data_IF_493487980891
#
_entry.id   IF_493487980891
#
_cell.length_a   1.000
_cell.length_b   1.000
_cell.length_c   1.000
_cell.angle_alpha   90.00
_cell.angle_beta   90.00
_cell.angle_gamma   90.00
#
_symmetry.space_group_name_H-M   'P 1'
#
loop_
_entity.id
_entity.type
_entity.pdbx_description
1 polymer ?
#
# COMPACT_ATOMS: atom_id res chain seq x y z
N UNK A 1 -43.47 -60.36 90.83
CA UNK A 1 -42.18 -60.14 91.72
C UNK A 1 -41.70 -58.65 92.01
N UNK A 2 -42.12 -58.49 93.32
CA UNK A 2 -42.18 -56.80 93.64
C UNK A 2 -42.24 -55.30 92.94
N UNK A 3 -43.68 -55.26 93.45
CA UNK A 3 -44.44 -54.30 94.99
C UNK A 3 -43.79 -53.01 95.07
N UNK A 4 -44.25 -51.97 94.82
CA UNK A 4 -44.29 -50.75 95.71
C UNK A 4 -44.95 -49.89 94.83
N UNK A 5 -46.17 -49.11 94.82
CA UNK A 5 -47.03 -48.71 95.99
C UNK A 5 -46.62 -46.96 96.86
N UNK A 6 -47.41 -46.26 96.45
CA UNK A 6 -47.95 -44.76 96.66
C UNK A 6 -48.01 -43.78 96.00
N UNK A 7 -49.20 -43.49 95.41
CA UNK A 7 -50.59 -42.46 95.77
C UNK A 7 -49.95 -41.14 96.00
N UNK A 8 -51.02 -40.29 95.75
CA UNK A 8 -51.60 -38.83 96.00
C UNK A 8 -51.27 -37.73 94.76
N UNK A 9 -52.58 -37.53 94.53
CA UNK A 9 -52.98 -36.17 94.41
C UNK A 9 -53.77 -35.12 93.20
N UNK A 10 -55.14 -35.19 93.64
CA UNK A 10 -55.78 -34.37 92.54
C UNK A 10 -55.17 -32.89 92.51
N UNK A 11 -55.56 -32.15 91.46
CA UNK A 11 -55.27 -30.80 91.66
C UNK A 11 -56.05 -30.10 90.08
N UNK A 12 -57.29 -29.24 90.00
CA UNK A 12 -57.55 -28.95 88.54
C UNK A 12 -57.02 -27.90 88.34
N UNK A 13 -56.75 -27.69 87.14
CA UNK A 13 -55.59 -26.56 86.27
C UNK A 13 -56.56 -26.70 84.82
N UNK A 14 -56.71 -24.85 84.43
CA UNK A 14 -57.56 -24.38 83.78
C UNK A 14 -57.04 -24.48 82.45
N UNK A 15 -58.25 -24.47 81.21
CA UNK A 15 -57.84 -24.13 79.85
C UNK A 15 -56.75 -23.02 80.14
N UNK A 16 -55.90 -23.08 78.82
CA UNK A 16 -55.07 -21.89 78.67
C UNK A 16 -55.20 -22.27 76.83
N UNK A 17 -55.40 -21.51 75.77
CA UNK A 17 -55.65 -21.99 74.67
C UNK A 17 -53.88 -20.83 74.01
N UNK A 18 -53.14 -21.38 73.66
CA UNK A 18 -51.94 -20.61 72.96
C UNK A 18 -52.49 -19.83 71.42
N UNK A 19 -52.63 -18.72 71.39
CA UNK A 19 -52.74 -18.16 69.97
C UNK A 19 -51.14 -17.95 69.61
N UNK A 20 -50.12 -18.77 68.67
CA UNK A 20 -49.04 -17.94 68.01
C UNK A 20 -49.27 -17.08 67.25
N UNK A 21 -49.29 -15.72 67.52
CA UNK A 21 -49.42 -14.56 66.28
C UNK A 21 -47.61 -14.43 65.76
N UNK A 22 -47.56 -14.83 64.72
CA UNK A 22 -46.48 -14.55 63.63
C UNK A 22 -47.04 -13.24 63.17
N UNK A 23 -45.53 -12.06 63.69
CA UNK A 23 -45.53 -10.98 63.53
C UNK A 23 -45.34 -10.82 62.29
N UNK A 24 -45.75 -10.05 61.30
CA UNK A 24 -45.32 -9.75 60.14
C UNK A 24 -44.25 -8.66 60.17
N UNK A 25 -43.24 -9.17 59.58
CA UNK A 25 -41.88 -8.34 59.93
C UNK A 25 -42.13 -6.98 58.64
N UNK A 26 -42.18 -5.40 59.54
CA UNK A 26 -42.22 -4.54 58.15
C UNK A 26 -41.03 -5.04 57.22
N UNK A 27 -41.46 -4.32 55.90
CA UNK A 27 -40.56 -4.67 55.03
C UNK A 27 -40.21 -3.40 55.22
N UNK A 28 -38.62 -3.05 54.61
CA UNK A 28 -37.97 -2.07 54.75
C UNK A 28 -38.31 -1.69 53.23
N UNK A 29 -38.95 -0.40 53.11
CA UNK A 29 -39.18 0.24 51.75
C UNK A 29 -38.01 0.10 50.75
N UNK A 30 -37.96 -0.10 49.51
CA UNK A 30 -37.15 -0.32 48.51
C UNK A 30 -36.72 1.11 48.16
N UNK A 31 -35.23 1.02 48.37
CA UNK A 31 -34.58 2.42 48.08
C UNK A 31 -34.50 2.63 46.04
N UNK A 32 -34.51 3.83 46.21
CA UNK A 32 -34.61 4.56 44.30
C UNK A 32 -33.44 3.23 43.89
N UNK A 33 -34.11 2.69 42.39
CA UNK A 33 -33.31 2.66 41.34
C UNK A 33 -32.25 2.93 41.03
N UNK A 34 -31.51 1.94 40.45
CA UNK A 34 -29.68 2.00 40.26
C UNK A 34 -29.70 3.25 38.85
N UNK A 35 -28.77 4.15 38.79
CA UNK A 35 -28.84 4.66 37.65
C UNK A 35 -27.54 4.60 37.04
N UNK A 36 -27.43 4.81 36.06
CA UNK A 36 -26.24 4.98 35.25
C UNK A 36 -25.52 6.21 34.37
N UNK A 37 -24.63 6.37 34.63
CA UNK A 37 -23.88 7.71 34.26
C UNK A 37 -22.56 7.08 33.17
N UNK A 38 -22.19 8.12 32.39
CA UNK A 38 -20.66 7.56 31.51
C UNK A 38 -20.23 9.12 31.33
N UNK A 39 -18.99 8.89 31.27
CA UNK A 39 -17.69 9.60 31.04
C UNK A 39 -17.72 10.74 29.83
N UNK A 40 -18.04 9.79 28.67
CA UNK A 40 -18.25 10.18 27.57
C UNK A 40 -19.24 9.61 27.41
N UNK A 41 -20.76 10.17 26.52
CA UNK A 41 -21.58 10.19 25.74
C UNK A 41 -21.60 9.20 24.18
N UNK A 42 -20.61 10.02 23.88
CA UNK A 42 -20.44 9.69 22.16
C UNK A 42 -18.64 9.64 21.89
N UNK A 43 -18.31 9.38 20.97
CA UNK A 43 -16.74 9.70 20.46
C UNK A 43 -16.76 9.41 19.04
N UNK A 44 -16.13 9.43 17.85
CA UNK A 44 -15.69 8.77 16.69
C UNK A 44 -13.87 8.48 16.38
N UNK A 45 -14.02 7.31 15.40
CA UNK A 45 -12.73 6.57 15.58
C UNK A 45 -13.11 5.45 14.48
N UNK A 46 -11.62 5.49 13.90
CA UNK A 46 -12.12 4.98 12.31
C UNK A 46 -11.97 3.54 12.73
N UNK A 47 -12.48 2.50 11.69
CA UNK A 47 -12.75 1.00 11.78
C UNK A 47 -11.30 0.39 12.25
N UNK A 48 -11.77 -0.80 13.44
CA UNK A 48 -10.38 -1.09 13.63
C UNK A 48 -9.69 -0.64 14.97
N UNK A 49 -10.33 1.15 15.05
CA UNK A 49 -9.80 1.25 16.58
C UNK A 49 -10.49 1.10 17.85
N UNK A 50 -9.74 0.79 19.05
CA UNK A 50 -10.11 1.32 20.32
C UNK A 50 -10.50 2.05 20.59
N UNK A 51 -11.98 2.31 21.09
CA UNK A 51 -12.60 3.39 22.07
C UNK A 51 -12.59 3.00 23.45
N UNK A 52 -12.72 3.65 24.27
CA UNK A 52 -13.52 3.51 25.46
C UNK A 52 -14.29 4.80 26.41
N UNK A 53 -14.98 4.60 27.50
CA UNK A 53 -15.76 5.22 28.50
C UNK A 53 -15.56 4.74 29.61
N UNK A 54 -16.17 5.49 30.04
CA UNK A 54 -15.96 5.10 32.05
C UNK A 54 -17.76 5.12 32.24
N UNK A 55 -18.07 3.82 33.16
CA UNK A 55 -19.89 3.80 33.31
C UNK A 55 -19.78 3.88 35.18
N UNK A 56 -20.18 5.07 35.21
CA UNK A 56 -20.64 5.23 36.55
C UNK A 56 -22.50 4.15 37.05
N UNK A 57 -22.04 3.32 37.78
CA UNK A 57 -23.07 2.55 38.42
C UNK A 57 -23.13 3.37 39.98
N UNK A 58 -24.72 3.94 39.73
CA UNK A 58 -24.87 4.11 41.52
C UNK A 58 -26.20 3.40 41.79
N UNK A 59 -25.93 2.19 42.84
CA UNK A 59 -26.95 1.28 42.91
C UNK A 59 -26.96 1.53 44.61
N UNK A 60 -28.03 2.24 44.96
CA UNK A 60 -28.69 2.46 46.51
C UNK A 60 -28.49 0.78 47.06
N UNK A 61 -29.19 -0.43 46.54
CA UNK A 61 -29.43 -1.71 46.73
C UNK A 61 -28.07 -2.53 46.92
N UNK A 62 -27.29 -1.77 46.54
CA UNK A 62 -25.82 -2.65 45.66
C UNK A 62 -26.12 -3.40 44.30
N UNK A 63 -24.94 -2.68 43.41
CA UNK A 63 -24.76 -3.31 42.17
C UNK A 63 -25.24 -4.78 42.12
N UNK A 64 -25.69 -5.28 40.97
CA UNK A 64 -26.01 -6.80 40.53
C UNK A 64 -25.00 -7.20 39.09
N UNK A 65 -25.80 -6.67 38.45
CA UNK A 65 -24.88 -6.49 36.71
C UNK A 65 -24.85 -5.22 36.21
N UNK A 66 -24.09 -5.09 35.04
CA UNK A 66 -24.12 -4.07 34.22
C UNK A 66 -24.11 -5.03 32.88
N UNK A 67 -25.43 -5.16 32.34
CA UNK A 67 -25.88 -5.20 31.04
C UNK A 67 -25.63 -4.24 30.16
N UNK A 68 -24.56 -4.97 28.71
CA UNK A 68 -23.79 -4.31 28.07
C UNK A 68 -24.40 -4.63 26.46
N UNK A 69 -24.70 -4.13 26.01
CA UNK A 69 -25.53 -4.69 24.49
C UNK A 69 -24.92 -3.36 22.96
N UNK A 70 -24.16 -3.91 22.46
CA UNK A 70 -23.85 -3.26 21.37
C UNK A 70 -25.06 -3.27 19.85
N UNK A 71 -25.67 -2.32 19.51
CA UNK A 71 -26.79 -2.28 18.48
C UNK A 71 -27.69 -2.84 18.75
N UNK A 72 -28.18 -3.07 20.40
CA UNK A 72 -29.05 -3.48 20.93
C UNK A 72 -29.04 -5.26 21.13
N UNK A 73 -28.09 -5.83 20.39
CA UNK A 73 -27.68 -6.86 21.21
C UNK A 73 -26.19 -7.53 21.61
N UNK A 74 -26.52 -8.69 22.40
CA UNK A 74 -25.14 -9.28 22.91
C UNK A 74 -24.43 -9.10 21.95
N UNK A 75 -22.85 -8.76 22.63
CA UNK A 75 -21.36 -8.88 22.32
C UNK A 75 -20.60 -9.66 22.71
N UNK A 76 -19.89 -10.53 22.10
CA UNK A 76 -18.78 -11.19 22.57
C UNK A 76 -17.71 -10.93 23.21
N UNK A 77 -17.69 -9.72 22.60
CA UNK A 77 -15.93 -9.15 22.25
C UNK A 77 -16.28 -7.69 23.10
N UNK A 78 -17.88 -7.55 24.11
CA UNK A 78 -17.96 -6.51 25.28
C UNK A 78 -19.31 -7.03 26.34
N UNK A 79 -18.67 -8.56 26.43
CA UNK A 79 -19.74 -9.14 27.36
C UNK A 79 -20.46 -8.16 29.04
N UNK A 80 -21.62 -8.71 29.21
CA UNK A 80 -22.17 -7.75 30.62
C UNK A 80 -20.98 -8.06 31.54
N UNK A 81 -20.83 -6.97 32.55
CA UNK A 81 -19.94 -7.08 33.97
C UNK A 81 -21.16 -7.87 35.01
N UNK A 82 -20.33 -8.30 35.88
CA UNK A 82 -20.22 -8.18 37.25
C UNK A 82 -20.42 -7.53 38.40
N UNK A 83 -21.17 -6.79 39.30
CA UNK A 83 -21.05 -5.56 40.03
C UNK A 83 -20.67 -5.99 40.98
N UNK A 84 -20.00 -5.32 41.93
CA UNK A 84 -18.75 -5.79 42.80
C UNK A 84 -20.14 -5.66 44.49
N UNK A 85 -21.32 -5.18 43.90
CA UNK A 85 -22.51 -5.12 45.41
C UNK A 85 -22.26 -3.95 45.76
N UNK A 86 -21.30 -2.93 45.96
CA UNK A 86 -21.02 -1.71 46.48
C UNK A 86 -22.37 -0.94 45.83
N UNK A 87 -22.94 0.56 46.79
CA UNK A 87 -23.50 1.54 46.60
C UNK A 87 -23.25 1.95 45.27
N UNK A 88 -21.86 2.04 44.59
CA UNK A 88 -21.45 3.11 43.45
C UNK A 88 -20.12 2.85 43.26
N UNK A 89 -20.26 2.18 41.93
CA UNK A 89 -19.09 1.47 41.02
C UNK A 89 -18.94 2.04 39.75
N UNK A 90 -17.45 2.45 39.53
CA UNK A 90 -16.88 2.84 38.15
C UNK A 90 -16.60 1.15 37.13
N UNK A 91 -16.85 1.60 36.50
CA UNK A 91 -16.17 0.60 35.07
C UNK A 91 -15.90 0.78 33.79
N UNK A 92 -14.42 0.83 34.25
CA UNK A 92 -13.92 1.28 32.37
C UNK A 92 -14.37 0.50 31.28
N UNK A 93 -14.69 0.99 30.20
CA UNK A 93 -15.02 0.00 29.03
C UNK A 93 -14.46 0.41 27.78
N UNK A 94 -13.63 -0.71 27.24
CA UNK A 94 -13.10 -0.84 26.26
C UNK A 94 -14.04 -1.64 24.93
N UNK A 95 -13.92 -0.99 23.65
CA UNK A 95 -14.51 -1.80 22.43
C UNK A 95 -14.13 -1.19 21.52
N UNK A 96 -13.27 -2.30 20.52
CA UNK A 96 -12.53 -2.34 18.94
C UNK A 96 -13.53 -2.15 17.90
N UNK A 97 -13.50 -1.16 16.97
CA UNK A 97 -14.66 -1.17 15.99
C UNK A 97 -14.79 -1.78 14.96
N UNK A 98 -15.33 -2.80 14.78
CA UNK A 98 -15.13 -4.15 13.55
C UNK A 98 -14.44 -3.05 12.22
N UNK A 99 -13.17 -3.96 11.62
CA UNK A 99 -13.03 -3.76 10.65
C UNK A 99 -13.14 -3.49 9.35
N UNK A 100 -14.69 -4.06 8.96
CA UNK A 100 -15.96 -4.10 8.27
C UNK A 100 -16.80 -2.87 8.34
N UNK A 101 -16.30 -2.18 9.82
CA UNK A 101 -18.00 -0.83 9.98
C UNK A 101 -17.77 0.01 8.96
N UNK A 102 -18.53 0.35 8.51
CA UNK A 102 -19.56 1.15 7.47
C UNK A 102 -19.14 2.82 8.12
N UNK A 103 -18.57 3.79 6.95
CA UNK A 103 -17.67 5.01 7.03
C UNK A 103 -19.18 6.08 7.57
N UNK A 104 -19.64 6.64 8.53
CA UNK A 104 -20.36 7.28 9.02
C UNK A 104 -21.83 6.56 9.62
N UNK A 105 -21.30 5.20 9.49
CA UNK A 105 -22.43 4.45 10.55
C UNK A 105 -22.52 4.89 12.58
N UNK A 106 -23.27 4.65 13.44
CA UNK A 106 -23.38 4.85 14.21
C UNK A 106 -23.56 3.43 15.55
N UNK A 107 -22.48 3.04 16.00
CA UNK A 107 -22.62 1.57 17.00
C UNK A 107 -22.86 2.32 18.24
N UNK A 108 -24.32 2.11 18.45
CA UNK A 108 -24.69 2.15 20.01
C UNK A 108 -24.11 1.17 21.03
N UNK A 109 -23.50 1.55 22.21
CA UNK A 109 -23.42 0.71 23.44
C UNK A 109 -24.01 1.00 24.72
N UNK A 110 -25.09 0.29 24.66
CA UNK A 110 -25.97 0.82 25.62
C UNK A 110 -25.57 0.23 26.90
N UNK A 111 -26.03 0.20 28.54
CA UNK A 111 -25.29 -0.29 29.27
C UNK A 111 -26.68 -0.06 30.33
N UNK A 112 -27.00 -0.94 30.95
CA UNK A 112 -28.18 -1.06 32.09
C UNK A 112 -27.89 -1.50 33.23
N UNK A 113 -27.82 -1.14 34.52
CA UNK A 113 -27.60 -1.66 35.78
C UNK A 113 -29.11 -2.54 36.14
N UNK A 114 -28.49 -3.54 36.87
CA UNK A 114 -30.00 -4.14 37.76
C UNK A 114 -28.75 -4.13 39.36
N UNK A 115 -29.80 -3.87 40.12
CA UNK A 115 -29.17 -4.28 41.50
C UNK A 115 -29.70 -5.25 42.32
N UNK A 116 -29.46 -5.31 44.02
CA UNK A 116 -29.59 -6.56 44.41
C UNK A 116 -30.88 -6.91 44.55
N UNK A 117 -31.75 -5.86 44.31
CA UNK A 117 -33.18 -5.85 44.52
C UNK A 117 -33.77 -5.94 43.43
N UNK A 118 -33.38 -6.51 42.48
CA UNK A 118 -33.67 -6.23 40.89
C UNK A 118 -34.44 -5.40 40.63
N UNK A 119 -33.90 -4.21 40.54
CA UNK A 119 -34.62 -2.96 39.92
C UNK A 119 -33.64 -2.78 39.04
N UNK A 120 -34.25 -2.21 37.74
CA UNK A 120 -33.33 -1.90 36.46
C UNK A 120 -32.93 -0.01 36.29
N UNK A 121 -31.55 0.12 35.71
CA UNK A 121 -32.06 1.60 35.63
C UNK A 121 -32.38 1.92 34.30
N UNK A 122 -32.10 3.34 33.84
CA UNK A 122 -32.75 3.55 32.57
C UNK A 122 -31.57 3.39 31.76
N UNK A 123 -31.53 2.87 30.27
CA UNK A 123 -30.41 3.01 29.51
C UNK A 123 -29.29 4.44 29.42
N UNK A 124 -28.60 4.38 29.58
CA UNK A 124 -27.13 5.15 28.54
C UNK A 124 -26.47 4.28 28.03
N UNK A 125 -26.62 5.43 27.00
CA UNK A 125 -25.75 5.23 25.51
C UNK A 125 -24.78 5.65 25.09
N UNK A 126 -23.52 5.00 24.66
CA UNK A 126 -22.03 5.45 23.88
C UNK A 126 -22.02 5.42 22.64
N UNK A 127 -22.57 6.64 22.23
CA UNK A 127 -22.70 6.35 20.85
C UNK A 127 -21.07 6.49 19.88
N UNK A 128 -20.74 5.48 19.07
CA UNK A 128 -19.63 5.61 18.43
C UNK A 128 -19.36 5.92 16.80
N UNK A 129 -19.16 6.84 16.38
CA UNK A 129 -19.43 7.22 14.81
C UNK A 129 -18.08 6.49 14.44
N UNK A 130 -18.12 6.12 13.38
CA UNK A 130 -17.07 5.27 12.62
C UNK A 130 -16.77 6.32 11.56
N UNK A 131 -15.31 7.04 11.69
CA UNK A 131 -14.77 8.01 11.34
C UNK A 131 -14.42 7.39 9.67
N UNK A 132 -15.01 8.74 8.63
CA UNK A 132 -13.43 8.45 7.49
C UNK A 132 -12.11 8.30 7.67
N UNK A 133 -11.33 7.79 7.43
CA UNK A 133 -9.95 8.13 6.64
C UNK A 133 -10.05 9.69 6.50
N UNK A 134 -9.47 10.52 6.61
CA UNK A 134 -8.99 11.74 6.10
C UNK A 134 -8.51 11.34 4.60
N UNK A 135 -9.10 12.43 3.91
CA UNK A 135 -7.94 12.27 2.58
C UNK A 135 -7.08 13.10 2.63
N UNK A 136 -6.09 12.30 2.11
CA UNK A 136 -4.56 12.73 1.64
C UNK A 136 -4.88 13.82 0.87
N UNK A 137 -3.74 14.94 1.10
CA UNK A 137 -3.76 16.20 0.71
C UNK A 137 -2.60 15.94 -0.42
N UNK A 138 -3.19 16.37 -1.80
CA UNK A 138 -2.51 16.40 -3.29
C UNK A 138 -1.46 17.24 -3.00
N UNK A 139 -0.14 16.69 -3.62
CA UNK A 139 0.54 18.12 -3.76
C UNK A 139 1.56 17.68 -5.16
N UNK A 140 0.97 18.80 -6.18
CA UNK A 140 1.31 18.88 -7.43
C UNK A 140 3.04 19.67 -7.35
N UNK A 141 3.83 18.43 -8.41
CA UNK A 141 4.75 18.63 -8.45
C UNK A 141 5.29 18.81 -9.81
N UNK A 142 5.99 19.95 -10.28
CA UNK A 142 6.37 19.85 -11.22
C UNK A 142 8.01 20.44 -11.54
N UNK A 143 8.58 20.41 -12.99
CA UNK A 143 9.97 20.55 -13.44
C UNK A 143 10.86 20.03 -12.47
N UNK A 144 12.00 20.17 -11.83
CA UNK A 144 13.27 19.79 -11.60
C UNK A 144 13.47 20.03 -9.56
N UNK A 145 13.77 18.94 -9.24
CA UNK A 145 14.11 18.84 -7.98
C UNK A 145 15.73 19.05 -8.01
N UNK A 146 16.52 20.27 -7.44
CA UNK A 146 17.67 20.18 -7.67
C UNK A 146 18.65 20.45 -5.93
N UNK A 147 17.27 19.85 -5.02
CA UNK A 147 17.70 19.89 -3.55
C UNK A 147 17.58 18.51 -2.96
N UNK A 148 17.40 17.74 -1.80
CA UNK A 148 17.05 16.54 -1.45
C UNK A 148 15.95 16.92 -0.83
N UNK A 149 15.16 15.69 -1.11
CA UNK A 149 13.52 16.01 -1.52
C UNK A 149 12.93 14.93 -0.42
N UNK A 150 12.54 15.01 0.64
CA UNK A 150 11.65 13.86 1.41
C UNK A 150 10.02 13.64 1.25
N UNK A 151 9.57 12.33 0.54
CA UNK A 151 7.82 12.85 0.33
C UNK A 151 7.52 11.67 0.94
N UNK A 152 6.28 12.10 1.69
CA UNK A 152 5.86 11.30 2.84
C UNK A 152 4.44 10.66 3.02
N UNK A 153 4.05 9.56 3.32
CA UNK A 153 3.18 8.55 3.05
C UNK A 153 1.52 9.59 3.36
N UNK A 154 1.88 10.60 3.72
CA UNK A 154 0.22 11.35 4.51
C UNK A 154 -0.26 12.12 3.44
N UNK A 155 0.53 11.54 2.14
CA UNK A 155 0.50 12.98 1.44
C UNK A 155 0.61 11.79 -0.26
N UNK A 156 -0.66 12.81 -1.19
CA UNK A 156 -0.23 11.85 -2.40
C UNK A 156 0.67 13.10 -3.53
N UNK A 157 1.67 12.39 -4.11
CA UNK A 157 2.48 13.37 -4.68
C UNK A 157 1.76 13.40 -6.26
N UNK A 158 1.66 14.37 -6.92
CA UNK A 158 1.35 14.40 -8.75
C UNK A 158 2.39 14.96 -9.63
N UNK A 159 2.61 14.04 -10.38
CA UNK A 159 3.76 14.49 -11.05
C UNK A 159 3.08 14.79 -12.59
N UNK A 160 3.52 16.61 -12.33
CA UNK A 160 2.76 16.98 -13.54
C UNK A 160 3.56 17.84 -14.70
N UNK A 161 3.46 17.11 -15.97
CA UNK A 161 4.97 16.75 -16.53
C UNK A 161 5.79 15.95 -16.23
N UNK A 162 6.68 15.92 -16.68
CA UNK A 162 8.16 15.39 -16.39
C UNK A 162 9.16 15.61 -15.21
N UNK A 163 8.58 15.36 -14.09
CA UNK A 163 9.38 15.77 -12.93
C UNK A 163 10.90 15.52 -12.77
N UNK A 164 11.87 16.00 -12.62
CA UNK A 164 13.40 15.73 -12.59
C UNK A 164 13.82 15.85 -11.51
N UNK A 165 14.53 14.84 -11.12
CA UNK A 165 15.64 14.72 -10.00
C UNK A 165 17.14 15.17 -10.22
N UNK A 166 17.53 16.04 -10.11
CA UNK A 166 18.59 16.89 -10.18
C UNK A 166 18.52 17.18 -11.86
N UNK A 167 19.33 17.91 -12.72
CA UNK A 167 19.48 18.91 -13.90
C UNK A 167 20.65 18.27 -14.68
N UNK A 168 20.09 17.33 -15.76
CA UNK A 168 21.23 17.06 -16.55
C UNK A 168 20.62 17.68 -18.15
N UNK A 169 21.35 18.55 -18.75
CA UNK A 169 20.61 19.26 -20.26
C UNK A 169 22.03 19.40 -21.24
N UNK A 170 21.46 19.18 -22.96
CA UNK A 170 22.65 19.53 -23.08
C UNK A 170 22.71 21.44 -23.15
N UNK A 171 23.86 22.03 -23.31
CA UNK A 171 24.57 23.44 -23.44
C UNK A 171 23.61 23.49 -24.57
N UNK A 172 22.69 24.15 -24.44
CA UNK A 172 21.55 24.97 -25.97
C UNK A 172 21.58 24.11 -27.08
N UNK A 173 20.70 24.79 -27.99
CA UNK A 173 20.29 24.40 -29.45
C UNK A 173 20.99 24.97 -30.23
N UNK A 174 22.18 24.06 -30.39
CA UNK A 174 23.10 24.25 -31.55
C UNK A 174 24.49 23.13 -32.00
N UNK A 175 24.54 22.22 -31.74
CA UNK A 175 25.61 21.18 -32.26
C UNK A 175 25.53 19.90 -31.85
N UNK A 176 25.21 18.66 -32.64
CA UNK A 176 25.94 17.40 -32.52
C UNK A 176 27.24 17.58 -32.17
N UNK A 177 27.77 16.74 -30.98
CA UNK A 177 28.69 16.70 -30.77
C UNK A 177 29.17 17.62 -29.56
N UNK A 178 28.07 17.86 -28.59
CA UNK A 178 28.28 18.35 -27.27
C UNK A 178 27.45 17.62 -26.16
N UNK A 179 28.06 17.04 -24.86
CA UNK A 179 27.29 16.20 -23.93
C UNK A 179 26.91 17.21 -23.30
N UNK A 180 25.51 16.31 -22.64
CA UNK A 180 24.93 16.65 -21.66
C UNK A 180 25.36 16.97 -20.75
N UNK A 181 24.88 18.28 -19.79
CA UNK A 181 25.97 18.56 -18.60
C UNK A 181 25.16 18.79 -17.69
N UNK A 182 25.71 17.89 -16.38
CA UNK A 182 25.06 17.71 -15.00
C UNK A 182 25.24 19.14 -14.24
N UNK A 183 23.70 20.12 -13.97
CA UNK A 183 23.99 21.06 -13.72
C UNK A 183 23.64 21.17 -11.77
N UNK A 184 23.06 20.01 -11.94
CA UNK A 184 22.27 20.50 -10.44
C UNK A 184 22.42 18.61 -9.81
N UNK A 185 22.83 17.94 -8.85
CA UNK A 185 22.15 16.84 -8.26
C UNK A 185 21.52 16.33 -7.18
N UNK A 186 20.49 15.39 -6.97
CA UNK A 186 19.90 15.59 -5.80
C UNK A 186 19.55 14.77 -5.55
N UNK A 187 19.06 14.05 -4.36
CA UNK A 187 18.52 12.68 -4.02
C UNK A 187 16.82 13.13 -3.09
N UNK A 188 15.93 12.07 -3.89
CA UNK A 188 14.71 11.87 -3.33
C UNK A 188 14.25 10.83 -3.13
N UNK A 189 13.93 10.92 -1.48
CA UNK A 189 13.56 9.89 -0.46
C UNK A 189 11.99 9.92 -0.84
N UNK A 190 11.34 8.59 -0.53
CA UNK A 190 10.05 8.01 -0.65
C UNK A 190 9.65 7.64 0.55
N UNK A 191 8.60 7.47 1.23
CA UNK A 191 8.10 6.78 2.41
C UNK A 191 7.73 5.85 1.90
N UNK A 192 7.34 4.47 2.46
CA UNK A 192 6.69 3.39 2.08
C UNK A 192 5.34 3.76 2.18
N UNK A 193 4.50 3.12 1.49
CA UNK A 193 2.94 3.63 1.54
C UNK A 193 2.58 4.35 0.77
N UNK A 194 3.71 5.65 0.16
CA UNK A 194 3.43 7.02 -0.28
C UNK A 194 2.94 6.60 -1.73
N UNK A 195 1.90 7.05 -2.39
CA UNK A 195 1.08 7.04 -3.95
C UNK A 195 1.50 8.34 -4.27
N UNK A 196 1.90 8.16 -5.68
CA UNK A 196 2.15 9.03 -6.64
C UNK A 196 1.70 9.07 -7.63
N UNK A 197 0.75 9.77 -8.62
CA UNK A 197 -0.03 9.97 -9.42
C UNK A 197 0.72 10.42 -10.48
N UNK A 198 1.22 10.06 -11.71
CA UNK A 198 1.31 10.32 -13.16
C UNK A 198 -0.11 11.27 -13.60
N UNK A 199 0.03 12.43 -13.72
CA UNK A 199 -1.02 13.75 -14.21
C UNK A 199 -1.08 13.04 -15.75
N UNK A 200 -2.15 12.93 -16.12
CA UNK A 200 -3.10 13.18 -17.33
C UNK A 200 -2.88 14.37 -18.26
N UNK A 201 -2.56 13.92 -19.46
CA UNK A 201 -2.23 15.55 -20.57
C UNK A 201 -0.87 15.32 -21.18
N UNK A 202 -0.94 16.08 -21.76
CA UNK A 202 -0.13 16.82 -23.18
C UNK A 202 1.13 17.42 -22.63
N UNK A 203 3.05 16.85 -22.19
CA UNK A 203 2.96 15.43 -21.91
C UNK A 203 2.54 14.67 -20.55
N UNK A 204 2.16 13.68 -20.44
CA UNK A 204 2.19 12.68 -19.20
C UNK A 204 2.89 13.23 -18.33
N UNK A 205 2.42 12.98 -16.92
CA UNK A 205 3.69 12.92 -16.08
C UNK A 205 4.46 11.70 -15.86
N UNK A 206 5.58 12.10 -15.55
CA UNK A 206 7.27 11.17 -15.81
C UNK A 206 7.66 11.62 -14.40
N UNK A 207 8.61 10.73 -14.14
CA UNK A 207 9.51 10.64 -12.88
C UNK A 207 10.84 10.64 -13.65
N UNK A 208 12.01 11.41 -13.62
CA UNK A 208 13.22 11.07 -14.39
C UNK A 208 14.19 11.38 -13.46
N UNK A 209 14.85 10.39 -13.01
CA UNK A 209 16.07 10.93 -12.13
C UNK A 209 17.30 11.17 -12.88
N UNK A 210 17.34 11.81 -13.01
CA UNK A 210 18.98 12.51 -13.96
C UNK A 210 20.09 12.22 -13.30
N UNK A 211 21.30 11.31 -14.56
CA UNK A 211 22.74 10.97 -14.17
C UNK A 211 22.89 11.77 -12.89
N UNK A 212 23.98 11.26 -11.74
CA UNK A 212 24.37 11.73 -10.65
C UNK A 212 23.35 12.04 -9.52
N UNK A 213 22.35 11.62 -9.93
CA UNK A 213 20.75 11.80 -9.13
C UNK A 213 20.25 10.36 -8.30
N UNK A 214 19.63 10.47 -6.96
CA UNK A 214 19.29 9.67 -6.68
C UNK A 214 18.15 9.37 -6.28
N UNK A 215 17.54 8.27 -6.30
CA UNK A 215 16.19 7.86 -5.76
C UNK A 215 16.17 6.78 -4.59
N UNK A 216 15.44 7.08 -3.42
CA UNK A 216 15.86 5.78 -2.28
C UNK A 216 13.58 5.99 -1.92
N UNK A 217 13.66 5.37 -2.85
CA UNK A 217 11.98 4.42 -2.66
C UNK A 217 12.30 3.23 -2.07
N UNK A 218 11.92 3.05 -0.68
CA UNK A 218 11.96 1.73 0.04
C UNK A 218 10.48 1.44 0.37
N UNK A 219 9.92 0.79 -0.01
CA UNK A 219 8.52 0.17 0.30
C UNK A 219 8.85 -0.89 1.22
N UNK A 220 7.76 -1.21 1.41
CA UNK A 220 7.41 -3.12 2.42
C UNK A 220 6.43 -3.20 1.53
N UNK A 221 6.31 -4.62 1.58
CA UNK A 221 5.79 -5.59 1.25
C UNK A 221 4.08 -5.35 1.86
N UNK A 222 3.72 -4.86 3.32
CA UNK A 222 3.07 -4.02 3.59
C UNK A 222 2.41 -2.88 3.20
N UNK A 223 3.30 -2.43 2.90
CA UNK A 223 3.15 -0.70 2.44
C UNK A 223 3.87 -0.23 0.96
N UNK A 224 3.79 -0.88 -0.07
CA UNK A 224 4.66 -0.62 -0.98
C UNK A 224 4.34 0.86 -1.59
N UNK A 225 5.43 1.09 -2.38
CA UNK A 225 5.42 2.89 -2.86
C UNK A 225 4.61 2.02 -4.30
N UNK A 226 3.39 3.22 -4.36
CA UNK A 226 2.94 2.71 -6.05
C UNK A 226 2.99 4.50 -6.93
N UNK A 227 3.45 4.59 -7.84
CA UNK A 227 2.90 5.03 -9.16
C UNK A 227 1.89 4.64 -9.81
N UNK A 228 1.25 5.62 -10.18
CA UNK A 228 -0.21 4.90 -10.77
C UNK A 228 -0.84 6.36 -11.39
N UNK A 229 -2.33 5.81 -12.26
CA UNK A 229 -2.65 7.35 -13.22
C UNK A 229 -3.25 7.95 -11.83
N UNK A 230 -3.26 9.36 -12.44
CA UNK A 230 -4.24 10.05 -11.09
C UNK A 230 -5.68 9.86 -11.67
N UNK A 231 -6.36 9.31 -13.17
CA UNK A 231 -7.89 9.10 -13.08
C UNK A 231 -8.17 7.94 -12.12
N UNK A 232 -9.61 7.85 -11.77
CA UNK A 232 -10.35 7.31 -10.99
C UNK A 232 -10.08 5.75 -11.50
N UNK A 233 -10.51 4.69 -10.19
CA UNK A 233 -10.05 3.40 -10.21
C UNK A 233 -11.38 3.13 -11.48
N UNK A 234 -10.86 2.04 -11.95
CA UNK A 234 -11.54 1.63 -13.14
C UNK A 234 -12.24 2.41 -14.87
N UNK A 235 -11.30 3.80 -14.78
CA UNK A 235 -11.12 4.57 -15.76
C UNK A 235 -9.70 4.67 -16.21
N UNK A 236 -8.85 4.08 -15.70
CA UNK A 236 -7.37 4.14 -15.71
C UNK A 236 -6.98 3.24 -16.93
N UNK A 237 -6.46 3.30 -17.88
CA UNK A 237 -5.32 2.95 -18.71
C UNK A 237 -4.00 2.88 -19.10
N UNK A 238 -3.48 1.93 -19.48
CA UNK A 238 -2.18 1.90 -19.57
C UNK A 238 -2.12 3.23 -20.93
N UNK A 239 -0.56 4.24 -20.70
CA UNK A 239 -0.18 5.46 -21.52
C UNK A 239 -1.04 6.81 -20.57
N UNK A 240 -1.91 6.18 -19.48
CA UNK A 240 -2.56 7.33 -18.56
C UNK A 240 -1.20 8.38 -18.40
N UNK A 241 0.26 8.08 -18.07
CA UNK A 241 1.29 8.66 -17.39
C UNK A 241 2.50 7.88 -18.03
N UNK A 242 3.97 8.49 -17.86
CA UNK A 242 4.93 8.27 -18.83
C UNK A 242 5.47 7.00 -18.10
N UNK A 243 5.66 6.93 -16.96
CA UNK A 243 6.50 5.73 -16.16
C UNK A 243 7.76 6.73 -15.37
N UNK A 244 8.38 5.21 -14.90
CA UNK A 244 9.46 5.96 -13.99
C UNK A 244 10.99 5.78 -14.96
N UNK A 245 12.01 6.13 -14.98
CA UNK A 245 12.90 6.72 -15.45
C UNK A 245 14.23 6.74 -14.59
N UNK A 246 15.39 5.98 -14.99
CA UNK A 246 16.37 6.48 -14.30
C UNK A 246 17.65 6.66 -14.84
N UNK A 247 18.25 7.36 -15.50
CA UNK A 247 19.79 7.47 -15.54
C UNK A 247 21.33 7.44 -14.92
N UNK A 248 21.53 5.97 -15.01
CA UNK A 248 22.85 6.22 -14.38
C UNK A 248 24.17 6.38 -15.84
N UNK A 249 25.29 6.45 -14.95
CA UNK A 249 26.51 6.46 -15.94
C UNK A 249 27.53 5.26 -16.30
N UNK A 250 26.63 4.13 -15.95
CA UNK A 250 27.48 2.93 -16.38
C UNK A 250 27.89 3.12 -17.74
N UNK A 251 28.26 1.77 -18.32
CA UNK A 251 29.11 1.53 -19.92
C UNK A 251 27.56 1.63 -20.50
N UNK A 252 27.82 1.36 -21.91
CA UNK A 252 26.65 0.97 -22.83
C UNK A 252 27.50 1.11 -23.86
N UNK A 253 27.21 0.67 -25.44
CA UNK A 253 27.87 0.21 -26.46
C UNK A 253 27.22 1.92 -27.71
N UNK A 254 26.81 2.56 -27.28
CA UNK A 254 26.47 3.67 -28.12
C UNK A 254 27.58 4.26 -29.00
N UNK A 255 27.55 4.40 -30.15
CA UNK A 255 28.69 4.98 -30.91
C UNK A 255 28.14 5.77 -31.45
N UNK A 256 28.93 7.16 -31.84
CA UNK A 256 27.90 8.29 -32.24
C UNK A 256 26.79 8.59 -32.38
N UNK A 257 26.02 9.27 -31.41
CA UNK A 257 24.97 9.59 -30.50
C UNK A 257 24.39 10.57 -31.48
N UNK A 258 23.12 9.62 -31.39
CA UNK A 258 22.15 10.68 -32.57
C UNK A 258 21.73 11.97 -31.80
N UNK A 259 21.58 12.18 -30.59
CA UNK A 259 21.26 13.02 -29.72
C UNK A 259 22.52 14.32 -29.24
N UNK A 260 23.59 13.35 -29.01
CA UNK A 260 24.87 14.00 -28.42
C UNK A 260 25.95 14.18 -29.50
N UNK A 261 25.98 13.44 -30.00
CA UNK A 261 27.24 13.10 -31.15
C UNK A 261 28.43 12.57 -30.72
N UNK A 262 28.09 12.19 -29.27
CA UNK A 262 29.62 11.70 -28.44
C UNK A 262 28.94 10.14 -28.26
N UNK A 263 30.12 9.55 -28.03
CA UNK A 263 30.26 7.98 -28.01
C UNK A 263 29.54 7.66 -26.03
N UNK A 264 28.70 6.92 -26.32
CA UNK A 264 28.32 5.88 -24.86
C UNK A 264 27.49 7.20 -24.00
N UNK A 265 27.29 8.02 -24.79
CA UNK A 265 26.18 9.43 -24.08
C UNK A 265 25.39 9.44 -24.89
N UNK A 266 23.61 9.08 -24.49
CA UNK A 266 22.38 9.02 -25.70
C UNK A 266 21.63 9.63 -24.63
N UNK A 267 20.47 10.51 -25.20
CA UNK A 267 19.23 10.97 -24.80
C UNK A 267 18.16 9.61 -25.20
N UNK A 268 17.57 8.93 -24.04
CA UNK A 268 16.55 7.80 -24.48
C UNK A 268 15.13 8.46 -24.89
N UNK A 269 14.71 7.40 -26.10
CA UNK A 269 13.89 7.84 -27.55
C UNK A 269 12.70 8.44 -26.91
N UNK A 270 12.11 9.47 -27.37
CA UNK A 270 11.33 10.32 -27.71
C UNK A 270 12.00 11.93 -26.94
N UNK A 271 13.22 12.32 -26.79
CA UNK A 271 13.70 13.65 -26.76
C UNK A 271 12.86 14.01 -25.74
N UNK A 272 12.89 13.80 -24.50
CA UNK A 272 12.14 13.83 -23.41
C UNK A 272 13.35 14.71 -22.39
N UNK A 273 14.97 15.01 -22.72
CA UNK A 273 15.77 15.35 -21.62
C UNK A 273 16.21 14.48 -20.76
N UNK A 274 15.79 12.68 -21.45
CA UNK A 274 16.25 12.43 -20.24
C UNK A 274 17.68 11.47 -21.14
N UNK A 275 18.60 12.31 -20.36
CA UNK A 275 20.16 11.69 -20.73
C UNK A 275 20.85 10.64 -19.95
N UNK A 276 21.72 9.37 -20.44
CA UNK A 276 22.18 7.84 -19.85
C UNK A 276 23.31 7.84 -20.60
N UNK A 277 24.54 7.39 -19.75
CA UNK A 277 25.68 6.74 -20.06
C UNK A 277 26.84 7.74 -19.55
N UNK A 278 27.82 7.44 -19.10
CA UNK A 278 29.04 8.24 -18.66
C UNK A 278 30.08 8.63 -19.65
N UNK A 279 29.67 8.37 -20.93
CA UNK A 279 30.69 8.51 -22.05
C UNK A 279 32.09 7.79 -21.96
N UNK A 280 33.51 8.98 -21.63
CA UNK A 280 34.69 8.96 -21.35
C UNK A 280 34.50 8.27 -20.34
N UNK A 281 33.71 8.59 -18.79
CA UNK A 281 33.76 8.73 -17.56
C UNK A 281 32.78 7.81 -17.43
N UNK A 282 32.39 6.57 -17.95
CA UNK A 282 31.65 5.88 -17.37
C UNK A 282 31.93 4.79 -16.29
N UNK A 283 31.16 4.37 -15.47
CA UNK A 283 31.07 3.90 -14.15
C UNK A 283 30.15 3.01 -13.72
N UNK A 284 30.70 1.94 -14.00
CA UNK A 284 29.83 0.69 -13.70
C UNK A 284 29.19 0.38 -12.88
N UNK A 285 30.04 0.73 -11.71
CA UNK A 285 29.23 0.89 -10.21
C UNK A 285 28.39 2.45 -9.86
N UNK A 286 28.01 2.77 -10.84
CA UNK A 286 27.66 4.06 -10.53
C UNK A 286 26.20 3.53 -9.64
N UNK A 287 25.91 4.26 -9.20
CA UNK A 287 24.44 4.15 -8.02
C UNK A 287 23.32 5.02 -7.94
N UNK A 288 22.04 4.92 -8.63
CA UNK A 288 21.29 6.02 -8.91
C UNK A 288 20.14 6.10 -7.41
N UNK A 289 20.81 4.78 -6.41
CA UNK A 289 19.83 5.10 -5.22
C UNK A 289 19.28 3.60 -5.38
N UNK A 290 18.37 3.70 -4.47
CA UNK A 290 17.51 2.43 -4.31
C UNK A 290 15.84 1.94 -4.61
N UNK A 291 15.24 1.06 -5.26
CA UNK A 291 14.11 0.91 -5.68
C UNK A 291 13.91 0.04 -5.13
N UNK A 292 12.47 -0.22 -4.03
CA UNK A 292 12.52 -1.21 -3.52
C UNK A 292 10.86 -1.62 -2.97
N UNK A 293 10.45 -2.66 -3.43
CA UNK A 293 8.33 -2.93 -3.11
C UNK A 293 7.97 -1.60 -3.69
N UNK A 294 7.69 -1.34 -5.14
CA UNK A 294 7.33 -0.54 -5.58
C UNK A 294 6.32 -1.00 -6.82
N UNK A 295 5.34 -0.77 -6.92
CA UNK A 295 4.31 -1.19 -8.23
C UNK A 295 4.34 0.42 -9.08
N UNK A 296 4.84 -0.09 -9.95
CA UNK A 296 4.21 0.89 -11.21
C UNK A 296 2.98 0.68 -12.21
N UNK A 297 1.88 1.43 -12.08
CA UNK A 297 0.59 1.20 -12.92
C UNK A 297 0.11 1.66 -13.65
N UNK A 298 -0.08 1.12 -15.07
CA UNK A 298 -0.62 2.29 -16.23
C UNK A 298 0.53 3.26 -16.53
N UNK A 299 1.31 3.09 -16.64
CA UNK A 299 2.75 4.01 -17.59
C UNK A 299 2.33 3.47 -19.03
N UNK A 300 3.38 4.03 -19.67
CA UNK A 300 3.33 4.12 -21.13
C UNK A 300 3.10 5.29 -22.12
N UNK A 301 3.20 6.61 -21.57
CA UNK A 301 2.75 7.17 -22.90
C UNK A 301 3.54 8.30 -23.71
N UNK A 302 2.54 8.11 -25.18
CA UNK A 302 3.13 7.58 -26.10
C UNK A 302 4.01 9.52 -26.26
N UNK A 303 4.84 9.49 -26.46
CA UNK A 303 5.47 10.91 -26.44
C UNK A 303 5.44 11.37 -27.65
N UNK A 304 6.03 10.47 -28.76
CA UNK A 304 5.87 10.67 -30.28
C UNK A 304 5.22 9.45 -30.78
N UNK A 305 4.52 9.46 -31.97
CA UNK A 305 3.99 8.21 -33.00
C UNK A 305 5.00 6.59 -32.11
N UNK A 306 4.92 5.88 -31.90
CA UNK A 306 5.61 4.39 -31.17
C UNK A 306 7.24 5.10 -30.68
N UNK A 307 6.63 6.49 -30.08
CA UNK A 307 8.02 6.25 -28.74
C UNK A 307 7.26 6.25 -27.50
N UNK A 308 7.09 5.89 -27.11
CA UNK A 308 5.89 5.20 -25.58
C UNK A 308 7.02 5.03 -24.64
N UNK A 309 6.92 5.55 -23.21
CA UNK A 309 7.85 5.58 -22.25
C UNK A 309 7.68 4.33 -20.86
N UNK A 310 8.47 3.38 -21.16
CA UNK A 310 7.95 1.92 -20.25
C UNK A 310 7.72 2.54 -19.25
N UNK A 311 7.75 1.25 -18.48
CA UNK A 311 6.69 1.15 -17.12
C UNK A 311 8.03 1.35 -16.46
N UNK A 312 8.74 0.90 -16.35
CA UNK A 312 10.57 1.40 -15.61
C UNK A 312 11.73 0.73 -16.68
N UNK A 313 11.88 2.57 -17.13
CA UNK A 313 12.63 2.64 -18.10
C UNK A 313 14.47 2.86 -17.16
N UNK A 314 15.67 2.26 -17.39
CA UNK A 314 16.81 1.90 -16.66
C UNK A 314 17.78 2.24 -18.09
N UNK A 315 18.40 3.43 -18.12
CA UNK A 315 19.25 3.91 -18.93
C UNK A 315 20.63 4.11 -18.25
N UNK A 316 21.52 2.99 -18.72
CA UNK A 316 22.50 2.99 -17.99
C UNK A 316 23.07 3.15 -16.80
N UNK A 317 21.56 2.32 -16.14
CA UNK A 317 22.10 2.46 -14.45
C UNK A 317 23.35 1.51 -13.69
N UNK A 318 23.74 1.64 -12.76
CA UNK A 318 25.13 1.28 -12.79
C UNK A 318 24.91 -0.53 -11.60
N UNK A 319 25.44 -1.05 -11.45
CA UNK A 319 25.50 -2.03 -10.39
C UNK A 319 25.55 -1.56 -8.88
N UNK A 320 25.68 -0.56 -8.97
CA UNK A 320 25.81 0.05 -7.32
C UNK A 320 24.07 0.26 -6.82
N UNK A 321 23.18 0.21 -7.77
CA UNK A 321 22.04 0.56 -7.56
C UNK A 321 21.28 -0.62 -7.17
N UNK A 322 20.32 -0.12 -6.42
CA UNK A 322 19.53 -1.64 -5.52
C UNK A 322 17.78 -1.33 -6.35
N UNK A 323 17.40 -2.63 -7.23
CA UNK A 323 16.09 -2.84 -7.83
C UNK A 323 15.70 -4.31 -7.43
N UNK A 324 14.51 -4.05 -6.47
CA UNK A 324 14.29 -5.58 -5.81
C UNK A 324 12.95 -5.17 -5.39
N UNK A 325 11.89 -6.41 -5.72
CA UNK A 325 10.64 -6.60 -5.67
C UNK A 325 9.61 -4.87 -6.28
N UNK A 326 10.06 -4.96 -7.87
CA UNK A 326 9.32 -4.46 -8.54
C UNK A 326 7.85 -4.88 -9.27
N UNK A 327 7.46 -4.42 -9.12
CA UNK A 327 5.92 -4.50 -9.95
C UNK A 327 5.47 -3.65 -11.13
N UNK A 328 5.13 -3.52 -12.03
CA UNK A 328 4.95 -3.02 -13.68
C UNK A 328 3.64 -3.92 -13.87
N UNK A 329 2.65 -2.81 -14.50
CA UNK A 329 1.15 -3.48 -14.52
C UNK A 329 0.30 -2.54 -15.28
N UNK A 330 -0.19 -3.00 -16.65
CA UNK A 330 -1.02 -2.24 -17.36
C UNK A 330 -0.09 -1.55 -18.09
N UNK A 331 1.52 -1.48 -18.45
CA UNK A 331 2.28 -0.74 -19.04
C UNK A 331 1.80 -0.94 -20.74
N UNK A 332 1.55 0.87 -21.30
CA UNK A 332 0.99 0.98 -22.32
C UNK A 332 2.91 0.77 -23.82
N UNK A 333 3.06 0.01 -23.20
CA UNK A 333 4.64 0.10 -23.44
C UNK A 333 5.19 -1.17 -22.55
N UNK A 334 7.31 -1.21 -23.04
CA UNK A 334 7.85 -2.25 -22.47
C UNK A 334 7.35 -2.36 -20.37
N UNK A 335 7.04 -3.23 -19.74
CA UNK A 335 7.21 -3.26 -18.75
C UNK A 335 8.27 -2.70 -17.64
N UNK A 336 9.68 -3.57 -17.97
CA UNK A 336 10.99 -3.28 -18.01
C UNK A 336 11.98 -2.98 -19.06
N UNK A 337 12.66 -1.94 -19.51
CA UNK A 337 14.05 -1.92 -20.07
C UNK A 337 14.97 -1.34 -19.76
N UNK A 338 15.94 -2.19 -20.53
CA UNK A 338 17.14 -1.50 -20.01
C UNK A 338 17.90 -1.32 -21.38
N UNK A 339 18.41 0.21 -21.53
CA UNK A 339 19.21 0.75 -22.33
C UNK A 339 20.63 0.72 -21.96
N UNK A 340 21.72 -0.46 -21.63
CA UNK A 340 22.72 -0.55 -21.36
C UNK A 340 22.88 -0.72 -19.50
N UNK A 341 24.12 -0.44 -19.61
CA UNK A 341 24.60 -0.89 -17.46
C UNK A 341 24.39 -2.15 -17.32
N UNK A 342 25.10 -1.95 -15.95
CA UNK A 342 25.22 -3.23 -15.09
C UNK A 342 24.44 -3.46 -14.38
N UNK A 343 23.12 -2.74 -13.72
CA UNK A 343 22.64 -3.36 -12.40
C UNK A 343 21.84 -4.54 -12.52
N UNK A 344 22.03 -5.11 -11.19
CA UNK A 344 20.97 -6.14 -11.12
C UNK A 344 19.96 -5.91 -10.46
N UNK A 345 19.05 -6.66 -11.06
CA UNK A 345 17.09 -6.74 -10.39
C UNK A 345 16.79 -7.78 -9.82
N UNK A 346 15.99 -7.86 -8.79
CA UNK A 346 15.48 -9.03 -8.38
C UNK A 346 14.05 -8.69 -8.14
N UNK A 347 12.92 -9.58 -7.91
CA UNK A 347 11.73 -10.29 -7.58
C UNK A 347 11.33 -9.14 -8.65
N UNK A 348 10.71 -9.47 -9.67
CA UNK A 348 10.22 -8.39 -10.51
C UNK A 348 8.63 -9.49 -10.78
N UNK A 349 7.97 -8.34 -11.50
CA UNK A 349 6.69 -8.67 -11.78
C UNK A 349 5.81 -7.60 -13.22
N UNK A 350 6.44 -8.60 -14.58
CA UNK A 350 5.49 -7.73 -15.30
C UNK A 350 4.40 -8.43 -15.56
N UNK A 351 3.41 -7.48 -15.23
CA UNK A 351 2.10 -7.80 -14.93
C UNK A 351 0.66 -7.27 -16.69
N UNK A 352 0.17 -7.69 -17.46
CA UNK A 352 -0.41 -7.49 -18.73
C UNK A 352 0.44 -5.94 -19.13
N UNK A 353 1.57 -5.71 -19.31
CA UNK A 353 1.57 -4.84 -20.07
C UNK A 353 1.93 -5.50 -21.74
N UNK A 354 1.91 -4.07 -22.24
CA UNK A 354 1.46 -4.54 -24.07
C UNK A 354 1.97 -4.85 -24.66
N UNK A 355 3.86 -4.16 -24.76
CA UNK A 355 4.47 -4.73 -25.38
C UNK A 355 5.43 -5.91 -25.18
N UNK A 356 6.91 -5.66 -24.51
CA UNK A 356 7.44 -6.74 -24.01
C UNK A 356 7.62 -6.67 -22.32
N UNK A 357 7.69 -7.68 -21.97
CA UNK A 357 7.93 -8.38 -20.32
C UNK A 357 9.17 -7.34 -20.10
N UNK A 358 10.38 -7.79 -20.43
CA UNK A 358 11.51 -7.79 -20.35
C UNK A 358 12.41 -7.63 -21.45
N UNK A 359 12.82 -6.17 -21.93
CA UNK A 359 13.39 -6.01 -22.95
C UNK A 359 14.84 -5.12 -22.77
N UNK A 360 15.93 -5.29 -22.94
CA UNK A 360 17.47 -5.04 -22.94
C UNK A 360 17.95 -4.97 -24.21
N UNK A 361 18.74 -3.94 -24.34
CA UNK A 361 19.42 -3.37 -25.68
C UNK A 361 20.44 -2.16 -24.47
N UNK A 362 21.51 -2.04 -26.14
CA UNK A 362 22.75 -1.12 -25.80
C UNK A 362 23.36 -1.54 -24.89
N UNK A 363 24.17 -2.82 -25.43
CA UNK A 363 24.90 -3.49 -23.83
C UNK A 363 24.87 -3.54 -22.62
N UNK A 364 23.58 -3.65 -22.40
CA UNK A 364 23.29 -4.14 -20.66
C UNK A 364 23.86 -5.59 -20.76
N UNK A 365 24.62 -5.58 -19.55
CA UNK A 365 24.88 -6.74 -18.99
C UNK A 365 25.20 -6.81 -17.59
N UNK A 366 24.00 -6.20 -16.94
CA UNK A 366 23.21 -6.87 -15.34
C UNK A 366 23.05 -8.41 -15.34
N UNK A 367 22.63 -8.64 -14.03
CA UNK A 367 21.96 -9.65 -13.77
C UNK A 367 20.48 -9.64 -13.19
N UNK A 368 19.67 -10.52 -13.48
CA UNK A 368 17.91 -10.46 -13.07
C UNK A 368 17.80 -11.60 -13.19
N UNK A 369 17.12 -12.07 -11.46
CA UNK A 369 16.80 -13.12 -10.78
C UNK A 369 15.30 -12.87 -10.54
N UNK A 370 14.37 -14.23 -10.73
CA UNK A 370 13.23 -14.19 -10.09
C UNK A 370 11.99 -13.35 -10.57
N UNK A 371 12.11 -13.54 -11.93
CA UNK A 371 10.86 -12.68 -12.52
C UNK A 371 9.88 -13.65 -12.83
N UNK A 372 8.03 -13.05 -12.85
CA UNK A 372 7.48 -12.88 -13.26
C UNK A 372 6.60 -12.18 -14.64
N UNK A 373 6.74 -12.71 -15.78
CA UNK A 373 5.68 -12.09 -16.95
C UNK A 373 4.37 -12.92 -17.42
N UNK A 374 3.36 -12.42 -17.01
CA UNK A 374 2.07 -12.72 -17.13
C UNK A 374 1.32 -11.63 -18.19
N UNK A 375 0.85 -12.58 -19.05
CA UNK A 375 0.03 -11.37 -20.41
C UNK A 375 -1.20 -11.60 -20.54
N UNK A 376 -2.09 -11.12 -20.57
CA UNK A 376 -3.55 -11.15 -21.08
C UNK A 376 -3.88 -11.79 -22.21
N UNK A 377 -4.76 -12.46 -22.47
CA UNK A 377 -4.71 -13.09 -23.95
C UNK A 377 -5.16 -12.20 -25.22
N UNK A 378 -5.41 -10.94 -24.97
CA UNK A 378 -6.52 -9.76 -25.77
C UNK A 378 -5.71 -8.39 -25.83
N UNK A 379 -4.24 -8.69 -24.80
CA UNK A 379 -3.38 -7.14 -24.84
C UNK A 379 -2.27 -7.56 -25.60
N UNK A 380 -1.48 -7.37 -27.04
CA UNK A 380 -0.97 -7.36 -27.13
C UNK A 380 -0.51 -6.08 -28.45
N UNK A 381 0.76 -5.68 -28.73
CA UNK A 381 1.43 -4.22 -29.29
C UNK A 381 1.01 -4.89 -30.68
N UNK A 382 0.74 -3.46 -31.30
CA UNK A 382 1.10 -4.33 -33.14
C UNK A 382 2.34 -4.03 -33.89
N UNK A 383 3.51 -3.74 -32.73
CA UNK A 383 5.23 -4.39 -33.16
C UNK A 383 5.04 -5.70 -33.13
N UNK A 384 4.52 -6.06 -31.94
CA UNK A 384 4.46 -7.82 -31.39
C UNK A 384 5.36 -8.00 -30.35
N UNK A 385 4.19 -8.84 -29.45
CA UNK A 385 5.08 -8.53 -28.22
C UNK A 385 5.80 -9.97 -27.64
N UNK A 386 6.36 -9.70 -26.93
CA UNK A 386 7.45 -11.01 -26.93
C UNK A 386 7.56 -11.43 -24.82
N UNK A 387 7.95 -12.00 -24.17
CA UNK A 387 8.48 -12.68 -23.07
C UNK A 387 9.82 -11.84 -22.40
N UNK A 388 10.83 -11.73 -23.96
CA UNK A 388 11.75 -11.26 -23.61
C UNK A 388 11.98 -10.42 -24.96
N UNK A 389 12.61 -9.14 -25.17
CA UNK A 389 13.40 -8.67 -26.74
C UNK A 389 14.53 -8.76 -25.95
N UNK A 390 16.01 -8.63 -26.53
CA UNK A 390 16.98 -8.71 -26.21
C UNK A 390 17.98 -8.70 -28.09
N UNK A 391 18.05 -7.31 -27.96
CA UNK A 391 19.05 -6.59 -28.80
C UNK A 391 20.09 -5.55 -28.40
N UNK A 392 21.61 -6.56 -28.74
CA UNK A 392 22.58 -5.47 -28.82
C UNK A 392 22.59 -3.84 -28.85
N UNK A 393 22.00 -3.13 -29.99
CA UNK A 393 21.70 -2.23 -30.42
C UNK A 393 20.61 -2.27 -31.92
N UNK A 394 20.13 -1.08 -32.07
CA UNK A 394 19.09 -1.65 -33.13
C UNK A 394 19.54 -1.91 -34.10
N UNK A 395 20.78 -1.76 -34.85
CA UNK A 395 21.91 -2.14 -35.70
C UNK A 395 21.97 -3.65 -35.77
N UNK A 396 22.34 -3.74 -34.37
CA UNK A 396 23.24 -5.62 -34.76
C UNK A 396 24.12 -5.07 -34.72
N UNK A 397 24.72 -4.16 -34.64
CA UNK A 397 26.06 -3.87 -34.59
C UNK A 397 27.54 -4.99 -33.85
N UNK A 398 28.40 -5.02 -34.35
CA UNK A 398 29.71 -5.36 -33.14
C UNK A 398 30.00 -4.04 -32.26
N UNK A 399 29.32 -3.15 -31.98
CA UNK A 399 29.88 -2.57 -30.66
C UNK A 399 29.94 -3.29 -29.25
N UNK A 400 30.90 -2.66 -28.62
CA UNK A 400 31.43 -3.32 -27.08
C UNK A 400 30.41 -2.22 -26.24
N UNK A 401 30.19 -2.84 -24.96
CA UNK A 401 29.79 -3.72 -24.91
C UNK A 401 28.74 -4.91 -25.36
N UNK A 402 28.71 -6.19 -25.49
CA UNK A 402 27.46 -6.64 -25.80
C UNK A 402 26.66 -6.26 -24.90
N UNK A 403 25.46 -6.70 -25.54
CA UNK A 403 24.18 -7.14 -24.68
C UNK A 403 24.30 -8.68 -24.45
N UNK A 404 24.62 -8.73 -22.74
CA UNK A 404 24.55 -9.75 -22.28
C UNK A 404 24.34 -10.07 -21.20
N UNK A 405 22.71 -10.20 -21.10
CA UNK A 405 21.85 -9.86 -19.68
C UNK A 405 21.91 -11.35 -19.13
N UNK A 406 22.23 -11.74 -18.03
CA UNK A 406 21.94 -12.63 -17.64
C UNK A 406 20.34 -12.52 -16.86
N UNK A 407 19.27 -13.73 -17.21
CA UNK A 407 18.31 -13.55 -16.98
C UNK A 407 18.15 -14.96 -16.30
N UNK A 408 17.87 -15.08 -14.88
CA UNK A 408 17.81 -16.36 -14.13
C UNK A 408 16.21 -16.28 -13.08
N UNK A 409 15.82 -17.66 -13.37
CA UNK A 409 14.81 -18.29 -12.09
C UNK A 409 13.69 -17.58 -12.96
N UNK A 410 13.51 -17.07 -13.89
CA UNK A 410 12.48 -16.82 -14.79
C UNK A 410 11.11 -17.57 -14.86
N UNK A 411 9.74 -17.52 -14.78
CA UNK A 411 7.95 -17.49 -15.00
C UNK A 411 7.65 -17.13 -16.29
N UNK A 412 7.58 -17.14 -17.41
CA UNK A 412 6.57 -16.07 -18.45
C UNK A 412 5.51 -16.88 -18.52
N UNK A 413 4.31 -16.80 -18.28
CA UNK A 413 3.18 -16.75 -18.60
C UNK A 413 2.24 -16.13 -19.66
N UNK A 414 2.30 -16.63 -21.15
CA UNK A 414 1.61 -16.40 -22.00
C UNK A 414 0.24 -16.27 -22.42
N UNK A 415 -0.44 -15.16 -23.21
CA UNK A 415 -1.59 -15.15 -22.88
C UNK A 415 -2.74 -16.69 -23.33
N UNK A 416 -2.14 -17.56 -23.65
CA UNK A 416 -2.71 -18.64 -24.10
C UNK A 416 -3.39 -19.98 -22.65
N UNK A 417 -4.00 -19.18 -21.98
CA UNK A 417 -4.34 -20.31 -20.56
C UNK A 417 -4.89 -21.38 -20.51
N UNK A 418 -5.37 -21.79 -22.12
CA UNK A 418 -5.92 -23.06 -22.20
C UNK A 418 -5.97 -23.45 -23.74
N UNK A 419 -6.08 -24.39 -24.35
CA UNK A 419 -5.77 -24.76 -25.97
C UNK A 419 -6.69 -24.41 -26.29
N UNK A 420 -8.32 -23.86 -25.87
CA UNK A 420 -8.96 -22.91 -26.24
C UNK A 420 -9.11 -21.74 -26.06
N UNK A 421 -8.34 -21.20 -25.30
CA UNK A 421 -7.79 -19.43 -25.05
C UNK A 421 -8.05 -18.73 -26.79
N UNK A 422 -8.71 -18.21 -27.25
CA UNK A 422 -8.37 -16.99 -28.41
C UNK A 422 -7.26 -16.15 -27.51
N UNK A 423 -6.11 -16.30 -28.59
CA UNK A 423 -5.09 -14.83 -28.42
C UNK A 423 -5.37 -14.09 -29.57
N UNK A 424 -4.64 -13.29 -28.95
CA UNK A 424 -4.38 -11.46 -29.87
C UNK A 424 -3.50 -12.19 -31.44
N UNK A 425 -3.59 -11.86 -32.38
CA UNK A 425 -2.62 -12.36 -33.39
C UNK A 425 -1.17 -11.77 -33.20
N UNK A 426 -1.24 -10.89 -32.37
CA UNK A 426 0.19 -9.93 -32.34
C UNK A 426 1.25 -10.90 -30.96
N UNK A 427 0.79 -11.32 -30.50
CA UNK A 427 1.46 -12.12 -29.73
C UNK A 427 3.38 -12.99 -30.77
N UNK A 428 4.35 -12.92 -30.62
CA UNK A 428 5.34 -13.32 -31.08
C UNK A 428 6.29 -14.71 -30.30
N UNK A 429 6.70 -14.50 -29.23
CA UNK A 429 8.35 -15.05 -28.93
C UNK A 429 8.21 -15.22 -27.40
N UNK A 430 8.43 -16.30 -26.85
CA UNK A 430 8.65 -16.51 -25.67
C UNK A 430 10.07 -15.49 -25.10
N UNK A 431 11.14 -15.63 -26.08
CA UNK A 431 12.07 -14.81 -26.02
C UNK A 431 12.56 -14.66 -27.26
N UNK A 432 12.95 -13.39 -27.48
CA UNK A 432 13.35 -13.03 -28.81
C UNK A 432 14.86 -12.17 -28.71
N UNK A 433 16.13 -13.38 -28.96
CA UNK A 433 16.78 -12.86 -28.60
C UNK A 433 18.04 -12.67 -30.21
N UNK A 434 17.87 -11.18 -30.90
CA UNK A 434 18.04 -10.98 -31.63
C UNK A 434 19.24 -10.12 -31.98
N UNK A 435 19.88 -9.24 -33.30
CA UNK A 435 20.72 -7.99 -33.21
C UNK A 435 21.93 -8.54 -32.40
N UNK A 436 22.84 -9.22 -32.92
CA UNK A 436 24.25 -9.20 -31.94
C UNK A 436 24.24 -9.55 -30.55
N UNK A 437 23.01 -9.42 -30.10
CA UNK A 437 23.20 -10.38 -28.53
C UNK A 437 23.59 -11.43 -28.06
N UNK A 438 24.24 -11.62 -26.87
CA UNK A 438 24.92 -12.59 -26.81
C UNK A 438 24.22 -13.68 -25.36
N UNK A 439 24.84 -14.71 -25.47
CA UNK A 439 24.07 -15.30 -24.40
C UNK A 439 25.28 -16.23 -23.61
#
# INVERSE_FOLDING_TARGET
MKSSVLLKGITIATVGFMLALSSCKKDEALKPAPTVSLGTNSTSALAGATVSTTVTVDAPEGGKTLAILVNGVADNSLPAKTLDGTTSQVVDISYTIPAAAVVGSIINITFTATDKANQVSPSATFAVTVSAVPAKTIVDVTGSITTDTHWTADKIYRLNGFVRVGTDAKPGAGGAGVAPVITATATLTIDAGTVIYGKTGTPGGGLVIQRGSKIIANGTSSAPIVFTSEKSAGSRKGGDWSGVIICGKARNNIKASASTGLDGVEELEGAYGAFHGGGVDADDADNSGSFTYVRIEFAGYPINPNQEVNGLTLGSVGSGTTIDHVQVTYANDDSFEWFGGTVNARHLIAYKGIDDDFDTDNGFSGQVQFGLGIRDALIADQSGSNGFESDNDANGSANTPFTNATFSNMTIIGGKATSGTTINIQFQNGAQIRRNSRQ
#
